data_IF_930727654243
#
_entry.id   IF_930727654243
#
_cell.length_a   1.000
_cell.length_b   1.000
_cell.length_c   1.000
_cell.angle_alpha   90.00
_cell.angle_beta   90.00
_cell.angle_gamma   90.00
#
_symmetry.space_group_name_H-M   'P 1'
#
loop_
_entity.id
_entity.type
_entity.pdbx_description
1 polymer ?
#
# COMPACT_ATOMS: atom_id res chain seq x y z
N UNK A 1 -13.00 -8.92 -11.15
CA UNK A 1 -14.47 -9.23 -10.71
C UNK A 1 -14.43 -7.50 -10.09
N UNK A 2 -15.57 -7.34 -9.97
CA UNK A 2 -16.08 -6.14 -9.48
C UNK A 2 -17.16 -6.21 -8.22
N UNK A 3 -16.54 -7.17 -7.46
CA UNK A 3 -17.28 -7.43 -5.73
C UNK A 3 -17.39 -5.99 -4.83
N UNK A 4 -18.38 -5.34 -5.22
CA UNK A 4 -18.83 -4.91 -3.91
C UNK A 4 -19.33 -5.10 -2.86
N UNK A 5 -18.78 -5.00 -1.71
CA UNK A 5 -19.73 -5.86 -0.31
C UNK A 5 -21.14 -5.36 -0.07
N UNK A 6 -20.96 -4.16 -0.37
CA UNK A 6 -21.72 -3.21 0.08
C UNK A 6 -22.49 -2.86 -1.06
N UNK A 7 -24.24 -2.39 -0.91
CA UNK A 7 -24.67 -2.04 -2.23
C UNK A 7 -23.86 -0.44 -2.68
N UNK A 8 -23.74 -0.76 -4.34
CA UNK A 8 -23.24 0.53 -5.00
C UNK A 8 -23.75 1.64 -4.54
N UNK A 9 -25.15 2.10 -4.69
CA UNK A 9 -25.80 3.26 -4.49
C UNK A 9 -25.75 4.17 -2.92
N UNK A 10 -25.03 2.68 -2.02
CA UNK A 10 -25.25 3.61 -0.85
C UNK A 10 -23.64 4.28 -0.92
N UNK A 11 -22.65 4.14 -1.64
CA UNK A 11 -21.25 4.43 -1.45
C UNK A 11 -20.94 5.87 -2.42
N UNK A 12 -20.35 6.65 -1.55
CA UNK A 12 -20.22 8.01 -2.30
C UNK A 12 -19.35 7.93 -3.13
N UNK A 13 -18.80 8.69 -4.40
CA UNK A 13 -18.11 8.96 -5.42
C UNK A 13 -16.78 8.70 -5.25
N UNK A 14 -16.32 9.13 -4.24
CA UNK A 14 -15.11 9.01 -3.46
C UNK A 14 -14.63 7.42 -3.16
N UNK A 15 -15.11 6.87 -2.52
CA UNK A 15 -15.33 5.64 -1.68
C UNK A 15 -15.41 4.88 -3.22
N UNK A 16 -15.99 4.62 -4.56
CA UNK A 16 -16.32 4.44 -5.53
C UNK A 16 -14.91 4.05 -6.40
N UNK A 17 -13.86 5.15 -6.41
CA UNK A 17 -13.18 5.27 -6.81
C UNK A 17 -11.89 4.84 -6.33
N UNK A 18 -11.93 4.54 -5.10
CA UNK A 18 -11.05 3.91 -3.85
C UNK A 18 -10.99 2.68 -4.28
N UNK A 19 -13.04 1.94 -4.55
CA UNK A 19 -12.42 0.37 -5.17
C UNK A 19 -12.11 -0.02 -6.45
N UNK A 20 -12.23 0.65 -7.10
CA UNK A 20 -11.47 0.60 -8.65
C UNK A 20 -10.33 0.69 -8.37
N UNK A 21 -9.14 1.47 -7.51
CA UNK A 21 -8.10 1.94 -7.28
C UNK A 21 -7.44 0.30 -6.80
N UNK A 22 -7.95 0.21 -5.64
CA UNK A 22 -7.80 -0.56 -4.39
C UNK A 22 -7.90 -2.17 -5.12
N UNK A 23 -9.36 -2.84 -6.17
CA UNK A 23 -9.44 -3.57 -7.45
C UNK A 23 -8.25 -4.14 -7.98
N UNK A 24 -8.02 -2.71 -8.94
CA UNK A 24 -6.83 -2.75 -10.06
C UNK A 24 -5.47 -2.95 -9.58
N UNK A 25 -5.34 -2.56 -8.08
CA UNK A 25 -4.32 -2.52 -7.81
C UNK A 25 -3.87 -4.19 -7.20
N UNK A 26 -5.07 -4.98 -6.97
CA UNK A 26 -5.12 -6.44 -6.28
C UNK A 26 -4.46 -7.10 -7.94
N UNK A 27 -5.31 -7.19 -9.13
CA UNK A 27 -5.22 -7.36 -10.00
C UNK A 27 -3.86 -7.55 -10.68
N UNK A 28 -3.21 -6.05 -10.71
CA UNK A 28 -1.95 -6.33 -10.76
C UNK A 28 -0.81 -7.41 -10.10
N UNK A 29 -1.11 -7.12 -8.93
CA UNK A 29 -0.25 -7.67 -7.32
C UNK A 29 -0.32 -9.41 -8.27
N UNK A 30 -1.41 -10.02 -8.35
CA UNK A 30 -1.83 -11.26 -8.97
C UNK A 30 -1.63 -11.48 -10.17
N UNK A 31 -1.12 -10.56 -11.04
CA UNK A 31 -0.74 -10.75 -12.78
C UNK A 31 0.87 -11.21 -12.23
N UNK A 32 1.26 -9.98 -11.36
CA UNK A 32 2.71 -10.18 -10.86
C UNK A 32 3.39 -11.70 -10.62
N UNK A 33 2.45 -12.05 -9.31
CA UNK A 33 2.65 -13.32 -9.18
C UNK A 33 2.41 -14.73 -10.00
N UNK A 34 1.25 -14.35 -11.08
CA UNK A 34 0.94 -15.49 -12.31
C UNK A 34 1.93 -15.72 -13.01
N UNK A 35 2.66 -14.46 -13.31
CA UNK A 35 3.68 -14.29 -14.65
C UNK A 35 5.09 -14.72 -13.88
N UNK A 36 4.96 -14.19 -12.80
CA UNK A 36 6.67 -14.84 -12.13
C UNK A 36 6.66 -16.17 -12.00
N UNK A 37 4.92 -17.33 -11.38
CA UNK A 37 5.31 -18.45 -11.38
C UNK A 37 5.06 -19.16 -12.76
N UNK A 38 4.81 -18.75 -13.62
CA UNK A 38 4.57 -19.43 -15.41
C UNK A 38 6.40 -18.57 -15.97
N UNK A 39 7.06 -17.68 -15.68
CA UNK A 39 7.97 -17.55 -16.05
C UNK A 39 8.85 -19.12 -15.36
N UNK A 40 8.78 -18.67 -14.18
CA UNK A 40 9.64 -19.97 -13.59
C UNK A 40 9.97 -21.16 -13.87
N UNK A 41 8.80 -21.84 -14.26
CA UNK A 41 8.43 -22.83 -15.10
C UNK A 41 8.38 -23.41 -16.59
N UNK A 42 8.36 -22.03 -16.93
CA UNK A 42 8.40 -22.58 -18.74
C UNK A 42 9.40 -22.73 -19.45
N UNK A 43 9.37 -23.67 -20.38
CA UNK A 43 10.13 -24.81 -20.84
C UNK A 43 10.00 -23.82 -22.46
N UNK A 44 9.78 -23.04 -22.80
CA UNK A 44 9.64 -21.98 -23.83
C UNK A 44 10.56 -20.60 -23.46
N UNK A 45 11.22 -20.50 -24.51
CA UNK A 45 12.10 -19.18 -24.32
C UNK A 45 11.41 -17.97 -24.27
N UNK A 46 10.77 -17.88 -25.79
CA UNK A 46 10.03 -17.17 -26.07
C UNK A 46 8.76 -16.97 -24.70
N UNK A 47 8.25 -17.73 -24.56
CA UNK A 47 7.17 -17.48 -23.61
C UNK A 47 7.45 -16.99 -22.39
N UNK A 48 8.49 -17.79 -21.90
CA UNK A 48 9.12 -16.99 -20.41
C UNK A 48 9.48 -15.53 -20.99
N UNK A 49 10.64 -15.46 -21.86
CA UNK A 49 10.66 -13.71 -22.04
C UNK A 49 9.64 -12.67 -22.29
N UNK A 50 8.02 -13.15 -22.99
CA UNK A 50 6.97 -12.44 -23.01
C UNK A 50 6.41 -12.34 -21.32
N UNK A 51 6.59 -13.43 -20.31
CA UNK A 51 5.92 -13.66 -19.32
C UNK A 51 6.56 -12.37 -18.38
N UNK A 52 7.97 -13.12 -18.29
CA UNK A 52 8.85 -11.59 -17.64
C UNK A 52 8.87 -10.02 -18.23
N UNK A 53 8.55 -9.68 -19.19
CA UNK A 53 8.61 -8.43 -19.56
C UNK A 53 7.41 -8.12 -19.26
N UNK A 54 6.17 -8.65 -19.31
CA UNK A 54 4.69 -8.34 -18.84
C UNK A 54 4.60 -8.44 -17.03
N UNK A 55 4.98 -9.19 -16.31
CA UNK A 55 5.38 -8.93 -15.20
C UNK A 55 6.13 -7.81 -14.57
N UNK A 56 7.64 -7.14 -15.49
CA UNK A 56 7.47 -6.05 -15.05
C UNK A 56 7.17 -4.65 -15.51
N UNK A 57 6.23 -5.20 -16.40
CA UNK A 57 4.94 -3.78 -16.52
C UNK A 57 3.99 -3.97 -15.76
N UNK A 58 3.28 -4.76 -15.01
CA UNK A 58 2.67 -4.58 -13.80
C UNK A 58 2.88 -4.03 -12.88
N UNK A 59 4.35 -3.98 -12.41
CA UNK A 59 4.58 -3.50 -11.35
C UNK A 59 4.65 -2.02 -11.77
N UNK A 60 5.04 -1.40 -12.36
CA UNK A 60 4.51 0.00 -12.85
C UNK A 60 3.22 0.21 -12.79
N UNK A 61 2.32 -0.45 -13.48
CA UNK A 61 0.92 -0.31 -13.54
C UNK A 61 0.25 -0.05 -11.49
N UNK A 62 1.03 -1.20 -10.91
CA UNK A 62 0.88 -1.49 -9.39
C UNK A 62 1.54 -0.10 -8.60
N UNK A 63 2.33 0.68 -9.12
CA UNK A 63 3.21 1.87 -8.60
C UNK A 63 2.42 2.62 -8.63
N UNK A 64 1.59 2.47 -9.94
CA UNK A 64 1.37 4.23 -10.30
C UNK A 64 -0.54 4.05 -9.38
N UNK A 65 -1.00 2.66 -9.03
CA UNK A 65 -2.08 3.14 -8.11
C UNK A 65 -1.57 3.38 -6.88
N UNK A 66 -0.80 2.68 -6.64
CA UNK A 66 -0.46 3.36 -5.12
C UNK A 66 -0.07 4.59 -4.89
N UNK A 67 0.53 5.15 -5.53
CA UNK A 67 0.42 6.74 -5.81
C UNK A 67 -0.71 7.15 -5.80
N UNK A 68 -1.79 6.89 -6.64
CA UNK A 68 -2.75 8.10 -6.25
C UNK A 68 -3.61 7.15 -5.40
N UNK A 69 -4.08 5.98 -4.60
CA UNK A 69 -4.18 5.93 -3.34
C UNK A 69 -3.16 6.54 -2.07
N UNK A 70 -1.69 7.01 -2.14
CA UNK A 70 -1.88 7.99 -1.44
C UNK A 70 -1.84 9.27 -1.66
N UNK A 71 -2.19 10.11 -2.87
CA UNK A 71 -2.36 11.16 -2.86
C UNK A 71 -4.06 11.35 -2.25
N UNK A 72 -4.59 10.24 -2.32
CA UNK A 72 -6.02 10.38 -2.26
C UNK A 72 -6.68 9.82 -1.11
N UNK A 73 -6.45 8.70 -0.74
CA UNK A 73 -6.89 7.86 0.37
C UNK A 73 -6.03 7.83 1.33
N UNK A 74 -6.51 8.29 3.08
CA UNK A 74 -6.26 9.06 4.16
C UNK A 74 -5.08 8.09 4.67
N UNK A 75 -4.36 8.18 5.58
CA UNK A 75 -3.46 7.03 6.16
C UNK A 75 -2.32 6.37 5.04
N UNK A 76 -2.76 6.24 4.05
CA UNK A 76 -1.57 5.75 3.06
C UNK A 76 -0.61 6.52 2.95
N UNK A 77 -0.18 8.02 2.60
CA UNK A 77 0.90 8.52 2.71
C UNK A 77 1.65 8.37 4.07
N UNK A 78 1.29 8.59 4.89
CA UNK A 78 1.80 8.62 6.57
C UNK A 78 2.46 6.92 6.62
N UNK A 79 2.06 6.09 6.11
CA UNK A 79 2.23 4.75 6.49
C UNK A 79 3.18 4.59 5.25
N UNK A 80 3.44 4.93 3.66
CA UNK A 80 4.32 4.79 2.83
C UNK A 80 5.56 5.97 3.40
N UNK A 81 5.35 6.65 3.41
CA UNK A 81 6.73 7.43 4.00
C UNK A 81 7.88 6.86 5.30
N UNK A 82 6.94 6.00 6.00
CA UNK A 82 7.12 5.22 7.66
C UNK A 82 8.48 4.57 6.78
N UNK A 83 7.69 3.52 5.76
CA UNK A 83 8.39 2.15 5.59
C UNK A 83 8.83 2.15 4.04
N UNK A 84 8.93 3.23 3.00
CA UNK A 84 8.98 2.92 2.01
C UNK A 84 11.02 3.55 1.73
N UNK A 85 11.65 3.38 1.20
CA UNK A 85 12.92 3.60 0.70
C UNK A 85 13.81 3.40 2.34
N UNK A 86 13.88 2.79 3.52
CA UNK A 86 14.29 2.34 4.58
C UNK A 86 15.17 1.43 3.83
N UNK A 87 16.29 1.23 5.02
CA UNK A 87 17.14 0.01 5.00
C UNK A 87 17.08 -0.66 6.38
N UNK A 88 16.80 0.07 7.40
CA UNK A 88 16.33 -0.90 8.48
C UNK A 88 15.31 -2.07 8.57
N UNK A 89 15.33 -2.73 9.61
CA UNK A 89 14.31 -3.69 9.25
C UNK A 89 12.76 -3.40 9.52
N UNK A 90 11.93 -3.63 8.91
CA UNK A 90 10.64 -3.40 9.07
C UNK A 90 9.81 -3.41 10.41
N UNK A 91 10.47 -3.99 10.98
CA UNK A 91 9.89 -4.55 12.67
C UNK A 91 10.98 -2.87 13.29
N UNK A 92 11.58 -3.08 13.11
CA UNK A 92 12.54 -1.77 13.97
C UNK A 92 12.24 -0.64 13.72
N UNK A 93 11.96 -0.39 12.41
CA UNK A 93 11.14 0.83 12.06
C UNK A 93 9.67 1.15 12.53
N UNK A 94 9.10 0.08 13.29
CA UNK A 94 7.63 -0.11 13.26
C UNK A 94 7.74 0.67 15.31
N UNK A 95 8.73 -0.59 15.76
CA UNK A 95 9.07 -0.11 17.65
C UNK A 95 9.39 1.27 17.43
N UNK A 96 10.58 1.93 16.45
CA UNK A 96 10.93 3.31 17.32
C UNK A 96 9.90 4.24 16.89
N UNK A 97 9.06 4.02 15.80
CA UNK A 97 7.56 5.59 15.74
C UNK A 97 7.16 4.64 16.80
N UNK A 98 6.56 3.77 17.55
CA UNK A 98 5.88 3.47 18.39
C UNK A 98 6.06 4.14 19.93
N UNK A 99 7.28 4.69 19.96
CA UNK A 99 7.93 4.76 21.42
C UNK A 99 7.81 6.45 21.33
N UNK A 100 7.60 6.85 19.83
CA UNK A 100 8.06 8.81 19.87
C UNK A 100 6.37 9.11 20.24
N UNK A 101 5.51 8.41 19.70
CA UNK A 101 4.01 8.54 19.74
C UNK A 101 3.66 8.62 21.35
N UNK A 102 4.96 8.22 22.52
CA UNK A 102 4.67 7.72 23.83
C UNK A 102 5.38 9.19 24.32
N UNK A 103 5.95 10.17 24.18
CA UNK A 103 6.52 10.85 24.87
C UNK A 103 5.98 12.22 24.86
N UNK A 104 4.73 12.72 23.96
CA UNK A 104 4.16 13.65 24.34
C UNK A 104 3.04 14.14 24.65
N UNK A 105 2.66 13.36 25.77
CA UNK A 105 1.69 13.18 26.63
C UNK A 105 2.17 13.54 28.33
N UNK A 106 2.99 14.28 28.87
CA UNK A 106 3.36 14.35 30.10
C UNK A 106 3.82 15.33 30.64
N UNK A 107 2.91 17.12 29.74
CA UNK A 107 3.91 18.06 30.54
C UNK A 107 2.57 18.87 30.86
N UNK A 108 1.58 18.98 31.23
CA UNK A 108 0.34 19.52 31.66
C UNK A 108 0.83 20.93 32.91
N UNK A 109 1.55 21.63 33.22
CA UNK A 109 2.17 21.78 33.91
C UNK A 109 0.81 22.75 34.94
N UNK A 110 0.82 21.48 35.91
CA UNK A 110 -0.10 22.38 37.23
C UNK A 110 1.10 22.94 38.27
N UNK A 111 1.91 23.32 37.96
CA UNK A 111 2.72 23.89 39.66
C UNK A 111 2.67 25.81 39.26
N UNK A 112 1.40 26.60 40.02
CA UNK A 112 1.70 27.60 40.45
C UNK A 112 -0.33 27.85 40.94
N UNK A 113 -0.51 27.20 42.22
CA UNK A 113 -1.74 27.68 42.76
C UNK A 113 -1.53 27.40 44.81
N UNK A 114 -0.16 28.73 45.29
CA UNK A 114 -0.34 27.96 46.58
C UNK A 114 -0.37 29.88 46.86
N UNK A 115 -1.50 30.73 47.40
CA UNK A 115 -1.53 31.07 47.97
C UNK A 115 -2.18 30.59 49.77
#
# INVERSE_FOLDING_TARGET
MQDYHQPYEELNQQDRSYVYALNSLKEEIEAIDWYNQRAAVSKDKTIKEIMEHNRDEEIEHAVMLIEWLRRNMAGWDEQLRKYLFTQESLIEVEEANSEDNNSGKGDLGLRKLTD
#
